data_IF_127740098452
#
_entry.id   IF_127740098452
#
_cell.length_a   1.000
_cell.length_b   1.000
_cell.length_c   1.000
_cell.angle_alpha   90.00
_cell.angle_beta   90.00
_cell.angle_gamma   90.00
#
_symmetry.space_group_name_H-M   'P 1'
#
loop_
_entity.id
_entity.type
_entity.pdbx_description
1 polymer ?
#
# COMPACT_ATOMS: atom_id res chain seq x y z
N UNK A 1 -13.85 -65.26 14.94
CA UNK A 1 -13.57 -63.24 15.16
C UNK A 1 -13.12 -63.13 14.16
N UNK A 2 -14.26 -62.08 14.22
CA UNK A 2 -13.86 -60.56 13.14
C UNK A 2 -12.67 -60.25 13.16
N UNK A 3 -12.48 -59.26 12.34
CA UNK A 3 -11.37 -58.15 12.17
C UNK A 3 -10.58 -57.86 10.55
N UNK A 4 -12.07 -57.71 9.46
CA UNK A 4 -11.71 -55.80 9.46
C UNK A 4 -10.64 -55.49 8.50
N UNK A 5 -10.38 -55.21 7.38
CA UNK A 5 -9.35 -54.25 6.52
C UNK A 5 -9.35 -52.83 6.52
N UNK A 6 -7.92 -52.67 6.56
CA UNK A 6 -7.41 -51.38 6.60
C UNK A 6 -8.25 -50.22 5.91
N UNK A 7 -8.57 -49.27 5.94
CA UNK A 7 -9.49 -48.29 5.18
C UNK A 7 -8.16 -47.57 3.96
N UNK A 8 -8.51 -47.72 2.91
CA UNK A 8 -7.91 -46.55 1.92
C UNK A 8 -7.42 -45.30 2.32
N UNK A 9 -6.78 -44.85 2.11
CA UNK A 9 -6.64 -42.95 2.26
C UNK A 9 -7.35 -42.49 0.96
N UNK A 10 -8.41 -41.52 1.19
CA UNK A 10 -8.94 -40.50 0.20
C UNK A 10 -8.18 -39.43 0.47
N UNK A 11 -8.50 -39.19 -1.18
CA UNK A 11 -7.39 -37.61 -1.10
C UNK A 11 -8.49 -36.66 -0.69
N UNK A 12 -8.20 -35.95 0.04
CA UNK A 12 -8.97 -34.87 1.18
C UNK A 12 -8.32 -33.85 0.08
N UNK A 13 -9.52 -33.69 -1.31
CA UNK A 13 -10.30 -31.96 -2.12
C UNK A 13 -10.54 -31.05 -0.60
N UNK A 14 -9.90 -30.63 -0.18
CA UNK A 14 -10.26 -29.37 0.26
C UNK A 14 -10.29 -28.01 -0.73
N UNK A 15 -11.10 -27.02 -0.70
CA UNK A 15 -11.28 -26.36 -1.95
C UNK A 15 -10.95 -25.18 -1.39
N UNK A 16 -10.78 -24.23 -2.49
CA UNK A 16 -10.21 -22.63 -2.31
C UNK A 16 -11.02 -22.17 -1.34
N UNK A 17 -9.76 -22.16 -0.68
CA UNK A 17 -10.26 -20.85 0.99
C UNK A 17 -9.15 -19.72 -0.27
N UNK A 18 -10.43 -18.65 -1.16
CA UNK A 18 -9.83 -17.80 -1.10
C UNK A 18 -8.85 -16.69 -1.35
N UNK A 19 -7.81 -17.44 -2.40
CA UNK A 19 -6.50 -16.71 -2.83
C UNK A 19 -6.97 -15.48 -3.54
N UNK A 20 -7.65 -14.17 -3.16
CA UNK A 20 -7.91 -13.12 -3.64
C UNK A 20 -6.08 -12.05 -2.94
N UNK A 21 -4.95 -13.21 -2.95
CA UNK A 21 -3.54 -12.18 -3.60
C UNK A 21 -3.68 -12.34 -4.95
N UNK A 22 -4.38 -11.51 -5.83
CA UNK A 22 -4.58 -10.78 -7.24
C UNK A 22 -3.26 -10.91 -6.83
N UNK A 23 -1.85 -11.41 -7.92
CA UNK A 23 -1.12 -11.31 -8.18
C UNK A 23 -1.36 -9.87 -9.34
N UNK A 24 -1.74 -8.84 -8.71
CA UNK A 24 -1.91 -7.65 -10.33
C UNK A 24 -0.40 -7.94 -11.01
N UNK A 25 -0.28 -8.49 -12.00
CA UNK A 25 0.80 -8.40 -13.28
C UNK A 25 1.38 -7.30 -12.46
N UNK A 26 2.74 -6.73 -11.55
CA UNK A 26 3.58 -5.61 -11.32
C UNK A 26 3.85 -5.42 -12.99
N UNK A 27 2.99 -4.26 -13.03
CA UNK A 27 3.98 -3.55 -14.11
C UNK A 27 5.40 -3.54 -13.75
N UNK A 28 6.61 -3.87 -14.18
CA UNK A 28 8.04 -3.84 -13.76
C UNK A 28 8.32 -2.84 -13.33
N UNK A 29 8.36 -2.05 -12.29
CA UNK A 29 8.30 -0.60 -12.05
C UNK A 29 10.15 -0.54 -11.98
N UNK A 30 10.06 0.85 -13.08
CA UNK A 30 11.82 1.23 -13.43
C UNK A 30 12.30 2.02 -12.51
N UNK A 31 12.78 1.24 -11.30
CA UNK A 31 13.31 1.58 -9.69
C UNK A 31 14.65 2.63 -10.20
N UNK A 32 15.51 2.11 -11.51
CA UNK A 32 16.70 3.49 -11.65
C UNK A 32 15.73 4.37 -12.02
N UNK A 33 14.58 4.72 -12.65
CA UNK A 33 13.64 6.19 -12.73
C UNK A 33 13.33 6.48 -11.70
N UNK A 34 14.03 7.31 -11.08
CA UNK A 34 13.70 8.12 -9.48
C UNK A 34 11.92 8.62 -9.36
N UNK A 35 11.54 8.78 -10.31
CA UNK A 35 9.93 9.17 -10.63
C UNK A 35 9.18 8.27 -10.28
N UNK A 36 9.42 6.59 -11.17
CA UNK A 36 8.58 5.62 -11.00
C UNK A 36 8.97 5.12 -9.71
N UNK A 37 10.22 5.06 -8.77
CA UNK A 37 10.27 4.90 -7.69
C UNK A 37 9.35 5.72 -6.48
N UNK A 38 9.01 7.06 -6.72
CA UNK A 38 8.57 7.94 -6.00
C UNK A 38 7.15 7.75 -6.30
N UNK A 39 6.45 7.20 -7.49
CA UNK A 39 4.93 7.11 -7.48
C UNK A 39 4.91 5.47 -6.90
N UNK A 40 5.76 5.08 -7.19
CA UNK A 40 5.45 3.24 -6.76
C UNK A 40 5.34 3.72 -4.62
N UNK A 41 6.36 4.54 -3.88
CA UNK A 41 6.36 4.79 -2.78
C UNK A 41 4.85 5.76 -2.76
N UNK A 42 4.61 6.45 -3.37
CA UNK A 42 3.40 7.69 -2.76
C UNK A 42 2.15 6.85 -2.94
N UNK A 43 2.12 5.57 -3.69
CA UNK A 43 0.92 4.26 -3.73
C UNK A 43 0.99 3.91 -2.63
N UNK A 44 2.28 3.55 -2.40
CA UNK A 44 2.18 2.69 -1.07
C UNK A 44 1.82 2.71 0.29
N UNK A 45 2.27 4.40 0.54
CA UNK A 45 1.66 5.26 1.49
C UNK A 45 0.41 5.27 1.70
N UNK A 46 -0.60 5.70 0.31
CA UNK A 46 -2.04 5.47 0.37
C UNK A 46 -2.39 4.27 0.90
N UNK A 47 -1.93 3.02 0.07
CA UNK A 47 -2.44 1.77 0.61
C UNK A 47 -2.72 1.66 1.89
N UNK A 48 -1.64 2.09 2.80
CA UNK A 48 -0.57 1.53 4.40
C UNK A 48 -2.08 2.70 4.85
N UNK A 49 -2.01 4.18 4.70
CA UNK A 49 -2.77 5.08 5.24
C UNK A 49 -4.06 4.60 5.61
N UNK A 50 -4.58 3.92 5.07
CA UNK A 50 -6.37 3.21 5.13
C UNK A 50 -6.54 2.41 6.49
N UNK A 51 -5.13 1.63 6.28
CA UNK A 51 -5.15 0.93 7.98
C UNK A 51 -5.45 1.13 8.84
N UNK A 52 -6.48 1.89 9.29
CA UNK A 52 -6.86 2.45 10.51
C UNK A 52 -6.21 2.20 11.90
N UNK A 53 -6.12 1.05 12.41
CA UNK A 53 -6.02 0.04 13.43
C UNK A 53 -4.13 0.13 13.94
N UNK A 54 -2.98 0.43 12.35
CA UNK A 54 -2.13 0.82 12.82
C UNK A 54 -1.33 1.94 13.68
N UNK A 55 -0.02 1.89 14.71
CA UNK A 55 0.16 3.34 14.71
C UNK A 55 1.16 3.79 13.35
N UNK A 56 0.93 5.38 13.88
CA UNK A 56 1.72 6.11 12.48
C UNK A 56 3.29 4.99 12.30
N UNK A 57 4.15 4.97 13.38
CA UNK A 57 5.41 4.15 13.25
C UNK A 57 5.32 2.76 12.88
N UNK A 58 4.31 1.98 12.77
CA UNK A 58 4.17 1.05 12.29
C UNK A 58 3.90 0.86 10.95
N UNK A 59 3.11 1.72 10.54
CA UNK A 59 2.66 1.95 9.07
C UNK A 59 4.16 2.83 8.21
N UNK A 60 5.07 3.28 8.81
CA UNK A 60 6.03 3.41 8.05
C UNK A 60 6.90 2.74 7.66
N UNK A 61 7.34 1.62 9.32
CA UNK A 61 8.24 0.67 8.70
C UNK A 61 7.37 -0.17 8.07
N UNK A 62 6.39 -0.30 7.61
CA UNK A 62 5.51 -1.69 6.86
C UNK A 62 6.01 -0.80 5.22
N UNK A 63 5.77 -0.07 5.32
CA UNK A 63 5.83 0.92 3.85
C UNK A 63 7.58 1.07 3.72
N UNK A 64 8.62 0.97 4.26
CA UNK A 64 9.77 0.77 4.29
C UNK A 64 10.28 -0.68 3.96
N UNK A 65 9.89 -1.23 4.64
CA UNK A 65 10.15 -2.95 4.60
C UNK A 65 9.03 -3.21 2.64
N UNK A 66 8.17 -3.03 2.66
CA UNK A 66 7.97 -3.23 1.12
C UNK A 66 8.13 -2.41 -0.14
N UNK A 67 8.97 -1.56 0.31
CA UNK A 67 9.30 -0.50 -1.09
C UNK A 67 10.40 -1.20 -0.82
N UNK A 68 11.86 -2.13 0.16
CA UNK A 68 13.16 -2.75 0.14
C UNK A 68 12.63 -4.08 -0.28
N UNK A 69 11.24 -4.54 -0.16
CA UNK A 69 10.92 -5.61 -1.22
C UNK A 69 10.84 -5.94 -2.45
N UNK A 70 10.25 -4.61 -2.56
CA UNK A 70 10.39 -4.40 -3.95
C UNK A 70 11.32 -4.25 -4.85
N UNK A 71 12.19 -3.66 -4.37
CA UNK A 71 13.92 -3.08 -4.62
C UNK A 71 14.43 -4.56 -4.88
N UNK A 72 14.16 -5.12 -3.83
CA UNK A 72 15.11 -6.53 -3.89
C UNK A 72 14.63 -7.39 -4.93
N UNK A 73 13.10 -7.52 -5.21
CA UNK A 73 12.95 -8.24 -6.27
C UNK A 73 13.02 -7.61 -7.52
N UNK A 74 13.40 -6.78 -7.84
CA UNK A 74 13.89 -5.44 -9.24
C UNK A 74 14.70 -6.02 -9.92
N UNK A 75 14.97 -5.80 -11.23
CA UNK A 75 16.39 -6.73 -12.28
C UNK A 75 17.33 -5.35 -11.85
N UNK A 76 17.55 -4.83 -11.03
CA UNK A 76 18.29 -3.63 -10.80
C UNK A 76 20.06 -4.45 -10.35
N UNK A 77 21.13 -3.80 -10.46
CA UNK A 77 22.53 -4.16 -9.90
C UNK A 77 22.49 -4.12 -8.46
N UNK A 78 22.97 -4.71 -7.82
CA UNK A 78 23.12 -4.89 -6.28
C UNK A 78 23.51 -3.88 -5.77
N UNK A 79 24.59 -2.88 -6.69
CA UNK A 79 25.03 -1.91 -5.65
C UNK A 79 24.30 -0.66 -6.38
N UNK A 80 23.22 -0.75 -7.21
CA UNK A 80 21.94 0.13 -6.75
C UNK A 80 20.90 -0.42 -6.04
N UNK A 81 20.39 -1.73 -5.73
CA UNK A 81 19.38 -2.04 -4.45
C UNK A 81 20.01 -1.76 -3.53
N UNK A 82 21.41 -1.36 -2.79
CA UNK A 82 22.12 -1.28 -1.53
C UNK A 82 21.99 0.19 -1.75
N UNK A 83 22.51 0.80 -2.53
CA UNK A 83 22.12 2.70 -2.62
C UNK A 83 20.38 2.89 -2.31
N UNK A 84 19.48 2.05 -3.00
CA UNK A 84 18.44 2.07 -2.72
C UNK A 84 17.69 2.02 -1.83
N UNK A 85 18.48 1.15 -1.16
CA UNK A 85 17.48 0.37 0.25
C UNK A 85 18.38 1.24 1.36
N UNK A 86 19.33 1.85 1.35
CA UNK A 86 19.84 2.86 2.14
C UNK A 86 19.04 4.27 1.92
N UNK A 87 18.69 4.60 1.35
CA UNK A 87 17.96 5.51 1.05
C UNK A 87 16.66 4.96 1.67
N UNK A 88 16.16 4.13 1.60
CA UNK A 88 14.48 3.47 1.99
C UNK A 88 15.03 3.84 4.00
N UNK A 89 15.99 3.37 4.31
CA UNK A 89 16.39 3.69 5.41
C UNK A 89 16.48 5.19 6.21
N UNK A 90 17.25 6.03 5.34
CA UNK A 90 17.54 7.58 5.42
C UNK A 90 16.81 8.36 5.06
N UNK A 91 16.30 8.60 4.08
CA UNK A 91 15.42 9.46 3.24
C UNK A 91 13.61 8.96 3.28
N UNK A 92 13.32 8.00 3.29
CA UNK A 92 12.25 7.52 3.18
C UNK A 92 11.28 7.99 4.22
N UNK A 93 11.46 7.12 5.54
CA UNK A 93 10.66 8.43 6.74
C UNK A 93 10.42 9.67 6.33
N UNK A 94 11.25 10.78 5.89
CA UNK A 94 10.86 11.95 5.83
C UNK A 94 10.15 12.47 4.65
N UNK A 95 10.01 11.60 3.55
CA UNK A 95 9.36 11.27 2.49
C UNK A 95 7.80 10.74 2.83
N UNK A 96 7.64 10.00 3.88
CA UNK A 96 6.25 9.90 4.19
C UNK A 96 5.63 11.10 4.92
N UNK A 97 6.63 11.56 5.57
CA UNK A 97 5.90 12.48 6.67
C UNK A 97 6.03 13.78 6.30
N UNK A 98 6.97 14.01 4.87
CA UNK A 98 6.35 15.08 4.07
C UNK A 98 4.65 15.09 3.53
N UNK A 99 4.41 13.84 3.01
CA UNK A 99 3.80 13.25 2.53
C UNK A 99 2.00 13.39 3.28
N UNK A 100 2.13 12.80 4.33
CA UNK A 100 1.06 13.25 5.43
C UNK A 100 1.01 14.75 6.06
N UNK A 101 1.96 15.68 6.18
CA UNK A 101 1.58 16.86 6.22
C UNK A 101 1.44 17.76 5.20
N UNK A 102 1.86 17.66 3.75
CA UNK A 102 1.01 17.99 2.60
C UNK A 102 -0.67 17.43 2.65
N UNK A 103 -0.86 16.31 2.70
CA UNK A 103 -2.44 15.72 3.20
C UNK A 103 -3.40 16.10 3.67
N UNK A 104 -2.22 17.02 5.65
CA UNK A 104 -3.14 17.21 6.23
C UNK A 104 -3.19 18.75 5.69
N UNK A 105 -2.39 19.12 5.09
CA UNK A 105 -2.80 21.02 4.46
C UNK A 105 -3.60 20.78 3.00
N UNK A 106 -3.84 20.25 2.12
CA UNK A 106 -4.77 20.09 0.96
C UNK A 106 -5.93 19.77 1.44
N UNK A 107 -5.93 18.92 3.09
CA UNK A 107 -7.34 18.53 3.34
C UNK A 107 -8.09 19.79 3.87
N UNK A 108 -7.21 21.04 4.55
CA UNK A 108 -7.76 22.01 4.83
C UNK A 108 -8.26 22.93 4.06
N UNK A 109 -7.15 23.33 2.76
CA UNK A 109 -8.09 23.94 1.54
C UNK A 109 -9.26 23.64 0.80
N UNK A 110 -9.36 21.91 0.47
CA UNK A 110 -10.51 21.46 0.78
C UNK A 110 -11.38 21.62 1.29
N UNK A 111 -11.41 21.58 2.71
CA UNK A 111 -12.35 22.11 3.62
C UNK A 111 -12.68 23.59 3.39
N UNK A 112 -12.14 24.33 2.69
CA UNK A 112 -12.40 26.02 2.97
C UNK A 112 -13.56 26.12 1.65
N UNK A 113 -12.59 25.19 0.29
CA UNK A 113 -13.07 25.13 -0.95
C UNK A 113 -14.88 24.43 -0.55
N UNK A 114 -15.02 23.75 -0.23
CA UNK A 114 -16.32 22.70 0.43
C UNK A 114 -17.01 23.64 1.40
N UNK A 115 -16.31 24.61 1.90
CA UNK A 115 -17.63 25.73 2.65
C UNK A 115 -17.46 26.47 1.82
N UNK A 116 -17.02 27.02 0.99
CA UNK A 116 -17.34 28.39 0.15
C UNK A 116 -18.37 28.06 -0.73
N UNK A 117 -18.25 26.33 -1.75
CA UNK A 117 -18.78 26.02 -2.42
C UNK A 117 -20.40 25.95 -2.11
N UNK A 118 -20.48 25.85 -0.77
CA UNK A 118 -21.30 25.35 0.18
C UNK A 118 -22.41 26.84 -0.07
N UNK A 119 -21.54 27.74 0.28
CA UNK A 119 -22.65 28.71 0.49
C UNK A 119 -22.52 29.35 -0.99
N UNK A 120 -21.89 29.58 -1.96
CA UNK A 120 -22.54 29.75 -3.14
C UNK A 120 -23.48 28.58 -3.77
N UNK A 121 -23.92 27.78 -3.87
CA UNK A 121 -24.31 26.42 -4.12
C UNK A 121 -25.22 25.77 -3.08
N UNK A 122 -26.04 26.18 -2.32
CA UNK A 122 -26.71 25.48 -1.47
C UNK A 122 -27.83 23.90 -1.90
N UNK A 123 -28.25 24.81 -2.87
CA UNK A 123 -28.95 23.73 -3.27
C UNK A 123 -28.48 22.30 -3.59
N UNK A 124 -26.92 22.25 -4.23
CA UNK A 124 -26.21 21.17 -4.03
C UNK A 124 -26.04 20.28 -2.81
N UNK A 125 -26.11 20.80 -1.88
CA UNK A 125 -25.80 20.11 -0.71
C UNK A 125 -27.46 19.48 0.39
N UNK A 126 -28.44 20.20 -0.44
CA UNK A 126 -29.75 19.73 -0.01
C UNK A 126 -30.24 18.97 -0.03
N UNK A 127 -30.33 17.22 0.57
CA UNK A 127 -31.26 16.58 0.34
C UNK A 127 -32.38 16.56 -0.55
N UNK A 128 -32.19 15.97 -1.25
CA UNK A 128 -33.42 15.49 -2.20
C UNK A 128 -34.68 15.59 -1.09
N UNK A 129 -35.64 16.06 -0.94
CA UNK A 129 -36.68 15.45 0.49
C UNK A 129 -37.68 14.51 -0.63
#
# INVERSE_FOLDING_TARGET
>A
MSSDPAPEAVPVVSGPAAEVVAVAKTAVVDFANKSELLKFVTKKIAEVEILADRSDEDKAKFIIDEVKKAIRESPLSEEQKTELATWCDVSLPYVIEAVKLVKAEASKVVGVALAEVRKCCPSWFAKKA
#
